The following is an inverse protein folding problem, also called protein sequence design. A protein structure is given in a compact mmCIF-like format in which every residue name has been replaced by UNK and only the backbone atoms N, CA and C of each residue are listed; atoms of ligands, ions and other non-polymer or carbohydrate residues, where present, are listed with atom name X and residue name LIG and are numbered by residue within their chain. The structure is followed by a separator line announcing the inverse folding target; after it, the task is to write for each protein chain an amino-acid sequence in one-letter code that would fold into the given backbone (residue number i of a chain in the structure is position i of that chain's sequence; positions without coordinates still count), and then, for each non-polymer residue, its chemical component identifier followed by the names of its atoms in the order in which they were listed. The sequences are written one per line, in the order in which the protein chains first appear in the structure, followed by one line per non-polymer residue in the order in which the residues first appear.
data_IF_117813545039
#
_entry.id   IF_117813545039
#
_cell.length_a   1.000
_cell.length_b   1.000
_cell.length_c   1.000
_cell.angle_alpha   90.00
_cell.angle_beta   90.00
_cell.angle_gamma   90.00
#
_symmetry.space_group_name_H-M   'P 1'
#
loop_
_entity.id
_entity.type
_entity.pdbx_description
1 polymer ?
#
# COMPACT_ATOMS: atom_id res chain seq x y z
N UNK A 1 16.24 34.45 -7.07
CA UNK A 1 14.76 33.44 -6.34
C UNK A 1 15.17 32.25 -6.79
N UNK A 2 15.97 31.06 -6.66
CA UNK A 2 16.33 29.46 -7.47
C UNK A 2 15.17 28.64 -6.52
N UNK A 3 13.82 28.68 -6.84
CA UNK A 3 13.39 27.36 -6.27
C UNK A 3 13.81 26.03 -6.74
N UNK A 4 14.57 25.43 -5.88
CA UNK A 4 15.03 24.03 -6.02
C UNK A 4 13.37 22.99 -6.23
N UNK A 5 12.91 22.68 -7.27
CA UNK A 5 11.80 21.55 -7.12
C UNK A 5 12.86 20.39 -6.45
N UNK A 6 12.51 19.38 -5.69
CA UNK A 6 13.21 18.33 -4.90
C UNK A 6 13.20 17.35 -6.38
N UNK A 7 14.26 16.44 -6.48
CA UNK A 7 13.86 15.54 -7.68
C UNK A 7 12.81 14.74 -6.78
N UNK A 8 12.24 13.73 -7.80
CA UNK A 8 11.35 12.80 -7.04
C UNK A 8 12.10 11.55 -6.37
N UNK A 9 11.70 11.14 -4.83
CA UNK A 9 12.80 10.26 -4.22
C UNK A 9 12.30 9.34 -5.06
N UNK A 10 13.55 8.73 -5.27
CA UNK A 10 13.56 6.64 -5.44
C UNK A 10 12.49 5.83 -4.66
N UNK A 11 11.34 4.94 -4.50
CA UNK A 11 10.63 4.53 -3.60
C UNK A 11 11.57 3.37 -2.81
N UNK A 12 10.88 3.99 -1.53
CA UNK A 12 11.50 3.27 -0.14
C UNK A 12 10.83 2.12 -0.08
N UNK A 13 11.07 0.54 0.19
CA UNK A 13 9.89 -0.31 0.14
C UNK A 13 9.67 -0.11 2.11
N UNK A 14 10.60 0.21 3.02
CA UNK A 14 10.88 0.32 4.51
C UNK A 14 9.67 1.25 4.65
N UNK A 15 9.69 2.83 4.09
CA UNK A 15 8.81 3.27 4.08
C UNK A 15 8.00 2.83 3.85
N UNK A 16 7.39 2.32 2.69
CA UNK A 16 6.15 1.32 2.46
C UNK A 16 5.61 0.81 3.93
N UNK A 17 6.21 0.03 4.14
CA UNK A 17 6.19 -1.26 5.28
C UNK A 17 5.46 -0.19 6.31
N UNK A 18 6.64 1.37 6.80
CA UNK A 18 6.01 1.48 8.08
C UNK A 18 4.58 2.66 7.84
N UNK A 19 3.95 2.95 6.92
CA UNK A 19 2.79 3.57 6.21
C UNK A 19 2.20 2.24 6.68
N UNK A 20 2.09 1.36 5.63
CA UNK A 20 1.24 0.11 6.40
C UNK A 20 1.02 -0.47 7.13
N UNK A 21 2.09 0.01 8.11
CA UNK A 21 2.02 -0.86 9.59
C UNK A 21 0.77 0.59 10.53
N UNK A 22 1.22 1.84 10.24
CA UNK A 22 0.35 2.72 10.72
C UNK A 22 -0.56 2.93 10.25
N UNK A 23 -1.32 2.92 9.45
CA UNK A 23 -2.49 3.33 8.75
C UNK A 23 -3.39 1.57 8.75
N UNK A 24 -2.89 0.50 8.39
CA UNK A 24 -3.42 -0.06 7.50
C UNK A 24 -3.26 -1.92 9.05
N UNK A 25 -2.35 -2.02 9.34
CA UNK A 25 -1.90 -2.90 10.02
C UNK A 25 -3.18 -3.45 10.96
N UNK A 26 -3.73 -2.32 11.54
CA UNK A 26 -4.81 -2.46 12.44
C UNK A 26 -6.26 -3.70 12.20
N UNK A 27 -6.27 -3.68 10.61
CA UNK A 27 -7.12 -4.31 9.88
C UNK A 27 -6.79 -5.38 9.05
N UNK A 28 -5.74 -5.11 8.37
CA UNK A 28 -5.28 -6.00 7.76
C UNK A 28 -3.77 -6.71 7.91
N UNK A 29 -3.28 -7.96 7.45
CA UNK A 29 -2.00 -8.72 7.76
C UNK A 29 -1.52 -7.92 7.36
N UNK A 30 -0.47 -7.54 7.39
CA UNK A 30 1.11 -7.08 6.37
C UNK A 30 2.53 -7.67 6.40
N UNK A 31 2.11 -8.96 6.67
CA UNK A 31 3.57 -10.11 6.74
C UNK A 31 3.42 -10.83 5.62
N UNK A 32 3.92 -11.89 5.21
CA UNK A 32 3.86 -13.19 4.23
C UNK A 32 2.72 -14.02 4.70
N UNK A 33 2.78 -14.05 5.93
CA UNK A 33 2.16 -16.08 6.75
C UNK A 33 0.52 -15.53 7.83
N UNK A 34 0.70 -14.41 8.09
CA UNK A 34 -0.67 -14.04 9.57
C UNK A 34 -1.61 -14.36 9.19
N UNK A 35 -3.04 -14.37 9.64
CA UNK A 35 -4.47 -13.87 9.02
C UNK A 35 -4.24 -12.53 9.34
N UNK A 36 -5.37 -11.85 8.67
CA UNK A 36 -5.70 -10.50 8.88
C UNK A 36 -6.49 -10.55 10.46
N UNK A 37 -6.26 -9.44 11.16
CA UNK A 37 -6.79 -8.80 12.26
C UNK A 37 -8.03 -9.15 12.21
N UNK A 38 -8.78 -8.21 11.25
CA UNK A 38 -9.75 -8.19 11.05
C UNK A 38 -10.31 -9.45 9.66
N UNK A 39 -11.04 -9.89 10.28
CA UNK A 39 -11.10 -11.35 9.18
C UNK A 39 -11.91 -11.23 7.91
N UNK A 40 -12.46 -10.03 7.54
CA UNK A 40 -13.19 -9.42 6.40
C UNK A 40 -12.45 -8.59 5.55
N UNK A 41 -11.06 -8.02 6.38
CA UNK A 41 -9.97 -7.31 5.61
C UNK A 41 -9.12 -8.47 4.44
N UNK A 42 -8.69 -8.32 3.61
CA UNK A 42 -8.01 -9.28 2.93
C UNK A 42 -6.70 -8.94 3.65
N UNK A 43 -5.29 -10.24 3.33
CA UNK A 43 -4.29 -9.79 3.68
C UNK A 43 -3.78 -9.31 2.42
N UNK A 44 -2.58 -8.17 2.83
CA UNK A 44 -1.81 -7.63 1.59
C UNK A 44 -0.84 -8.65 0.13
N UNK A 45 -0.89 -9.78 1.28
CA UNK A 45 0.22 -10.23 0.10
C UNK A 45 -0.60 -11.24 -0.55
N UNK A 46 -1.83 -11.01 -0.88
CA UNK A 46 -3.26 -11.52 -1.80
C UNK A 46 -3.75 -10.59 -2.74
N UNK A 47 -3.65 -9.11 -2.34
CA UNK A 47 -4.27 -8.44 -3.37
C UNK A 47 -4.03 -8.39 -4.44
N UNK A 48 -2.95 -8.99 -4.84
CA UNK A 48 -2.13 -9.16 -6.62
C UNK A 48 -2.81 -10.84 -7.18
N UNK A 49 -3.60 -11.01 -6.30
CA UNK A 49 -4.30 -12.33 -7.25
C UNK A 49 -5.39 -11.88 -8.00
N UNK A 50 -5.74 -10.49 -7.08
CA UNK A 50 -7.49 -10.09 -7.68
C UNK A 50 -6.97 -8.66 -9.01
N UNK A 51 -5.87 -8.14 -8.46
CA UNK A 51 -5.50 -7.00 -9.26
C UNK A 51 -4.29 -6.48 -9.33
N UNK A 52 -3.26 -6.07 -10.15
CA UNK A 52 -2.70 -5.42 -10.17
C UNK A 52 -2.40 -4.27 -9.03
N UNK A 53 -1.59 -4.50 -8.47
CA UNK A 53 -1.73 -3.53 -7.06
C UNK A 53 -1.46 -2.01 -7.38
N UNK A 54 -0.74 -1.51 -7.89
CA UNK A 54 -0.62 -0.38 -9.01
C UNK A 54 -1.91 0.61 -9.38
N UNK A 55 -2.68 -0.19 -9.51
CA UNK A 55 -4.41 0.32 -9.29
C UNK A 55 -4.63 0.83 -8.44
N UNK A 56 -4.07 0.60 -7.03
CA UNK A 56 -4.31 1.29 -5.68
C UNK A 56 -3.92 2.77 -5.81
N UNK A 57 -3.13 2.91 -6.66
CA UNK A 57 -2.15 4.08 -6.72
C UNK A 57 -3.41 5.63 -6.76
N UNK A 58 -4.55 5.58 -7.44
CA UNK A 58 -5.38 6.62 -7.57
C UNK A 58 -6.03 7.06 -6.13
N UNK A 59 -6.67 5.63 -5.69
CA UNK A 59 -7.31 5.99 -4.21
C UNK A 59 -6.10 5.89 -2.83
N UNK A 60 -4.93 5.43 -3.42
CA UNK A 60 -3.97 6.46 -2.55
C UNK A 60 -4.13 7.62 -2.18
N UNK A 61 -3.51 8.05 -3.24
CA UNK A 61 -3.58 9.42 -3.55
C UNK A 61 -5.05 10.22 -3.10
N UNK A 62 -5.87 10.21 -3.65
CA UNK A 62 -7.22 11.10 -3.76
C UNK A 62 -8.38 10.00 -2.42
N UNK A 63 -7.84 9.00 -1.77
CA UNK A 63 -8.63 8.75 -0.70
C UNK A 63 -8.87 7.21 -0.58
N UNK A 64 -8.93 6.43 0.05
CA UNK A 64 -8.96 5.33 -0.13
C UNK A 64 -10.55 5.37 0.60
N UNK A 65 -11.30 5.55 -0.13
CA UNK A 65 -13.00 4.26 -0.26
C UNK A 65 -13.13 3.38 -1.20
N UNK A 66 -13.13 2.16 0.12
CA UNK A 66 -13.83 0.72 0.01
C UNK A 66 -15.28 0.64 0.25
N UNK A 67 -16.00 0.04 -0.37
CA UNK A 67 -17.31 0.05 0.09
C UNK A 67 -17.82 -0.63 1.16
N UNK A 68 -16.72 -0.63 2.26
CA UNK A 68 -17.12 -1.01 3.83
C UNK A 68 -16.93 0.16 4.51
N UNK A 69 -17.98 0.63 5.80
CA UNK A 69 -17.61 1.56 6.33
C UNK A 69 -16.60 1.64 7.46
N UNK A 70 -16.02 0.57 7.54
CA UNK A 70 -15.49 0.29 8.54
C UNK A 70 -13.69 0.34 8.48
N UNK A 71 -13.29 0.34 6.62
CA UNK A 71 -12.27 0.87 6.38
C UNK A 71 -11.76 2.53 6.52
N UNK A 72 -10.79 2.81 7.14
CA UNK A 72 -11.08 4.68 7.22
C UNK A 72 -10.30 4.92 6.42
N UNK A 73 -10.93 6.54 5.89
CA UNK A 73 -10.40 7.25 4.36
C UNK A 73 -9.39 8.13 5.43
N UNK A 74 -8.33 7.93 4.59
CA UNK A 74 -6.85 8.52 4.23
C UNK A 74 -6.61 8.82 2.73
N UNK A 75 -5.46 9.91 2.91
CA UNK A 75 -4.37 9.85 1.43
C UNK A 75 -3.55 9.97 1.70
N UNK A 76 -2.47 9.60 0.87
CA UNK A 76 -1.14 9.54 0.73
C UNK A 76 -0.41 11.08 -0.21
N UNK A 77 0.61 11.65 0.23
CA UNK A 77 1.42 11.99 -0.73
C UNK A 77 1.91 10.97 -2.05
N UNK A 78 2.18 11.92 -2.98
CA UNK A 78 2.88 11.14 -4.24
C UNK A 78 3.56 10.34 -4.07
N UNK A 79 4.65 10.55 -3.23
CA UNK A 79 6.13 10.15 -2.47
C UNK A 79 5.68 8.85 -1.85
N UNK A 80 4.76 9.15 -0.88
CA UNK A 80 4.53 8.03 -0.39
C UNK A 80 3.29 6.87 -0.82
N UNK A 81 2.64 7.26 -1.72
CA UNK A 81 2.38 6.20 -2.63
C UNK A 81 3.15 5.30 -3.10
N UNK A 82 4.26 5.77 -3.87
CA UNK A 82 5.18 4.56 -4.92
C UNK A 82 5.70 4.23 -3.59
N UNK A 83 6.12 4.48 -2.43
CA UNK A 83 6.97 3.59 -1.37
C UNK A 83 5.94 2.62 -1.05
N UNK A 84 4.50 2.85 -0.74
CA UNK A 84 3.41 1.92 -0.47
C UNK A 84 3.33 1.01 -1.13
N UNK A 85 2.94 1.38 -2.71
CA UNK A 85 2.56 0.29 -3.43
C UNK A 85 4.26 -0.37 -3.75
N UNK A 86 5.22 -0.39 -3.75
CA UNK A 86 6.46 -0.63 -3.73
C UNK A 86 6.39 -1.73 -2.36
N UNK A 87 6.44 -1.66 -1.37
CA UNK A 87 6.38 -2.50 -0.44
C UNK A 87 4.97 -2.98 -0.85
N UNK A 88 3.51 -2.87 -1.21
CA UNK A 88 2.71 -3.92 -1.59
C UNK A 88 3.11 -5.08 -2.57
N UNK A 89 4.03 -4.81 -3.24
CA UNK A 89 4.90 -5.50 -4.52
C UNK A 89 5.66 -6.39 -3.80
N UNK A 90 6.61 -6.08 -2.71
CA UNK A 90 7.36 -7.13 -2.33
C UNK A 90 7.07 -7.97 -1.64
N UNK A 91 5.40 -7.91 -1.44
CA UNK A 91 4.50 -9.39 -0.65
C UNK A 91 4.05 -10.36 -1.70
N UNK A 92 3.84 -10.19 -2.61
CA UNK A 92 3.64 -10.17 -4.17
C UNK A 92 4.16 -11.95 -4.17
N UNK A 93 3.51 -13.26 -3.92
CA UNK A 93 4.29 -14.72 -3.95
C UNK A 93 3.67 -15.04 -5.55
N UNK A 94 4.62 -15.55 -6.26
CA UNK A 94 4.50 -15.98 -7.49
C UNK A 94 4.20 -15.62 -9.18
N UNK A 95 4.74 -14.07 -8.73
CA UNK A 95 4.67 -13.65 -10.26
C UNK A 95 5.88 -12.77 -10.05
N UNK A 96 6.73 -12.91 -9.87
CA UNK A 96 8.21 -12.23 -10.31
C UNK A 96 8.66 -13.24 -11.74
N UNK A 97 8.59 -13.13 -12.43
CA UNK A 97 8.74 -13.82 -14.31
C UNK A 97 7.47 -15.21 -14.25
N UNK A 98 6.15 -14.63 -14.70
CA UNK A 98 5.37 -15.04 -15.77
C UNK A 98 4.60 -14.42 -16.71
#
# INVERSE_FOLDING_TARGET
MICAVPAPAVADQEQGRRLAQLYCARCHAIDKVSPSPLKIAPPFRTLHERYPVEMLQEALAEGIVTGHPTMPQFSFEPDQVNDFILFLKSLETGKANR
#
